data_IF_631893988508
#
_entry.id   IF_631893988508
#
_cell.length_a   1.000
_cell.length_b   1.000
_cell.length_c   1.000
_cell.angle_alpha   90.00
_cell.angle_beta   90.00
_cell.angle_gamma   90.00
#
_symmetry.space_group_name_H-M   'P 1'
#
loop_
_entity.id
_entity.type
_entity.pdbx_description
1 polymer ?
#
# COMPACT_ATOMS: atom_id res chain seq x y z
N UNK A 1 17.84 8.42 -2.94
CA UNK A 1 16.81 7.77 -4.14
C UNK A 1 15.77 7.15 -3.03
N UNK A 2 15.00 6.63 -4.18
CA UNK A 2 13.34 6.18 -3.53
C UNK A 2 13.62 4.84 -3.17
N UNK A 3 14.32 3.90 -2.17
CA UNK A 3 14.36 2.76 -2.24
C UNK A 3 13.98 2.23 -0.60
N UNK A 4 13.66 1.14 -0.08
CA UNK A 4 13.42 0.24 0.63
C UNK A 4 14.03 0.83 1.71
N UNK A 5 15.66 1.06 1.66
CA UNK A 5 15.99 1.32 2.96
C UNK A 5 16.28 2.97 3.70
N UNK A 6 16.31 3.44 2.42
CA UNK A 6 15.98 5.05 2.47
C UNK A 6 14.52 5.32 2.99
N UNK A 7 13.56 4.49 3.07
CA UNK A 7 12.25 4.72 3.25
C UNK A 7 12.24 4.36 4.90
N UNK A 8 12.71 3.02 4.93
CA UNK A 8 12.86 2.77 6.75
C UNK A 8 13.47 3.58 7.62
N UNK A 9 14.85 4.24 6.82
CA UNK A 9 15.40 5.32 7.52
C UNK A 9 14.64 6.78 8.11
N UNK A 10 13.62 7.17 6.99
CA UNK A 10 12.55 7.83 7.29
C UNK A 10 11.68 7.54 8.29
N UNK A 11 11.07 6.23 8.14
CA UNK A 11 10.01 5.61 9.00
C UNK A 11 10.63 5.62 10.66
N UNK A 12 11.91 5.54 11.05
CA UNK A 12 12.58 5.41 12.44
C UNK A 12 12.48 6.98 12.56
N UNK A 13 13.49 7.76 11.83
CA UNK A 13 13.02 9.24 12.01
C UNK A 13 11.91 10.05 12.06
N UNK A 14 11.01 9.30 11.78
CA UNK A 14 9.23 10.17 12.21
C UNK A 14 9.02 9.52 13.45
N UNK A 15 9.17 9.06 13.95
CA UNK A 15 9.12 8.70 15.10
C UNK A 15 9.09 9.69 16.43
N UNK A 16 8.24 10.67 17.11
CA UNK A 16 8.23 11.08 17.95
C UNK A 16 7.54 11.62 19.21
N UNK A 17 7.84 11.38 20.41
CA UNK A 17 7.18 11.53 21.74
C UNK A 17 6.67 12.64 21.62
N UNK A 18 5.41 13.12 21.38
CA UNK A 18 4.68 14.67 21.44
C UNK A 18 4.41 14.96 22.68
N UNK A 19 4.18 14.15 23.83
CA UNK A 19 3.54 14.46 25.40
C UNK A 19 4.43 14.57 25.89
N UNK A 20 5.45 13.72 25.66
CA UNK A 20 6.94 13.59 26.48
C UNK A 20 6.76 12.78 27.70
N UNK A 21 6.10 11.61 28.00
CA UNK A 21 5.88 10.80 28.86
C UNK A 21 6.68 9.64 28.59
N UNK A 22 7.78 9.74 27.60
CA UNK A 22 8.32 8.24 27.40
C UNK A 22 7.43 7.19 27.19
N UNK A 23 6.47 7.22 26.63
CA UNK A 23 5.74 6.00 26.12
C UNK A 23 5.41 6.54 23.95
N UNK A 24 5.11 5.37 23.66
CA UNK A 24 4.39 5.83 22.13
C UNK A 24 3.05 5.11 22.02
N UNK A 25 2.01 6.19 21.68
CA UNK A 25 0.58 5.67 21.43
C UNK A 25 0.20 6.40 20.59
N UNK A 26 -1.19 6.75 20.45
CA UNK A 26 -1.69 7.28 19.17
C UNK A 26 -1.94 8.95 19.85
N UNK A 27 -1.31 9.72 20.93
CA UNK A 27 -1.12 11.14 21.35
C UNK A 27 0.52 11.59 20.65
N UNK A 28 0.86 10.55 19.93
CA UNK A 28 2.44 10.19 19.34
C UNK A 28 2.79 10.75 17.81
N UNK A 29 3.82 11.32 17.57
CA UNK A 29 3.87 11.09 15.80
C UNK A 29 4.51 9.23 15.61
N UNK A 30 4.19 9.11 14.94
CA UNK A 30 5.00 7.52 14.34
C UNK A 30 5.45 8.01 12.88
N UNK A 31 6.54 6.75 12.41
CA UNK A 31 7.27 7.06 11.43
C UNK A 31 6.48 6.57 10.41
N UNK A 32 5.41 5.54 10.59
CA UNK A 32 4.50 4.54 9.49
C UNK A 32 3.38 3.83 9.98
N UNK A 33 2.19 4.44 9.44
CA UNK A 33 0.42 3.72 9.94
C UNK A 33 0.25 2.78 8.57
N UNK A 34 0.16 1.56 9.26
CA UNK A 34 -0.33 0.64 8.08
C UNK A 34 -0.96 -0.69 8.50
N UNK A 35 -1.63 -1.25 7.79
CA UNK A 35 -2.44 -2.78 7.54
C UNK A 35 -1.23 -3.61 7.58
N UNK A 36 -1.45 -4.78 8.53
CA UNK A 36 -0.67 -5.63 8.67
C UNK A 36 -0.47 -7.03 7.35
N UNK A 37 -0.58 -5.92 5.79
CA UNK A 37 -0.49 -6.43 4.48
C UNK A 37 1.04 -5.52 4.08
N UNK A 38 2.06 -4.91 5.00
CA UNK A 38 3.36 -4.20 4.58
C UNK A 38 4.05 -4.96 3.36
N UNK A 39 4.13 -5.91 4.47
CA UNK A 39 5.56 -7.07 4.33
C UNK A 39 5.15 -7.70 2.41
N UNK A 40 3.55 -8.01 2.47
CA UNK A 40 3.14 -8.19 0.92
C UNK A 40 3.27 -7.06 -0.08
N UNK A 41 3.14 -5.91 0.46
CA UNK A 41 2.92 -4.78 -0.29
C UNK A 41 4.38 -4.32 -0.58
N UNK A 42 5.28 -4.65 0.37
CA UNK A 42 6.96 -4.54 -0.24
C UNK A 42 7.27 -5.79 -1.12
N UNK A 43 7.51 -6.86 -0.98
CA UNK A 43 7.73 -7.76 -1.80
C UNK A 43 6.89 -7.69 -3.16
N UNK A 44 5.61 -7.27 -3.32
CA UNK A 44 5.15 -6.23 -4.37
C UNK A 44 5.75 -5.45 -5.19
N UNK A 45 6.43 -4.31 -4.35
CA UNK A 45 7.25 -3.23 -4.59
C UNK A 45 8.43 -3.79 -5.48
N UNK A 46 8.92 -5.06 -5.53
CA UNK A 46 10.06 -6.02 -5.93
C UNK A 46 9.88 -5.89 -7.63
N UNK A 47 8.53 -6.20 -7.75
CA UNK A 47 8.66 -6.18 -9.30
C UNK A 47 8.27 -7.81 -8.98
N UNK A 48 8.16 -8.59 -8.34
CA UNK A 48 7.91 -10.20 -7.88
C UNK A 48 6.46 -10.24 -7.55
N UNK A 49 6.23 -11.24 -8.24
CA UNK A 49 4.46 -11.67 -7.79
C UNK A 49 4.54 -13.28 -7.25
N UNK A 50 3.44 -13.46 -6.07
CA UNK A 50 3.25 -15.13 -5.57
C UNK A 50 3.00 -15.99 -6.88
N UNK A 51 2.31 -15.52 -7.74
CA UNK A 51 1.85 -16.14 -8.78
C UNK A 51 2.57 -15.63 -10.08
N UNK A 52 2.73 -16.58 -11.12
CA UNK A 52 3.30 -16.39 -11.83
C UNK A 52 2.96 -17.43 -13.54
N UNK A 53 2.31 -15.98 -14.80
CA UNK A 53 2.09 -16.85 -15.75
C UNK A 53 3.51 -17.23 -16.80
N UNK A 54 2.92 -18.60 -16.99
CA UNK A 54 4.17 -19.19 -17.52
C UNK A 54 3.64 -19.72 -19.15
N UNK A 55 3.77 -19.65 -20.24
CA UNK A 55 3.19 -19.85 -21.27
C UNK A 55 1.78 -20.27 -21.25
N UNK A 56 0.71 -19.23 -20.59
CA UNK A 56 -0.10 -18.69 -20.64
C UNK A 56 -1.16 -19.72 -18.97
N UNK A 57 -0.24 -20.88 -18.70
CA UNK A 57 -0.96 -21.38 -17.27
C UNK A 57 -0.12 -20.49 -16.21
N UNK A 58 -1.33 -20.33 -15.29
CA UNK A 58 -0.77 -20.06 -13.74
C UNK A 58 -0.08 -20.87 -13.06
N UNK A 59 1.06 -20.43 -12.61
CA UNK A 59 2.34 -21.51 -11.61
C UNK A 59 2.46 -20.83 -10.31
N UNK A 60 2.17 -21.06 -8.91
CA UNK A 60 2.58 -20.61 -7.54
C UNK A 60 4.42 -20.59 -7.76
N UNK A 61 4.48 -19.04 -7.92
CA UNK A 61 6.01 -18.89 -7.57
C UNK A 61 6.88 -18.36 -6.61
N UNK A 62 5.56 -18.42 -5.26
CA UNK A 62 6.00 -17.72 -4.03
C UNK A 62 7.02 -19.09 -3.41
N UNK A 63 7.64 -20.38 -3.66
CA UNK A 63 8.57 -20.81 -3.40
C UNK A 63 9.51 -21.52 -4.19
N UNK A 64 10.10 -19.90 -4.95
CA UNK A 64 11.41 -19.93 -5.75
C UNK A 64 12.35 -19.36 -4.73
N UNK A 65 13.21 -19.83 -4.84
CA UNK A 65 14.84 -19.38 -4.19
C UNK A 65 14.73 -17.84 -3.81
N UNK A 66 15.03 -17.27 -4.96
CA UNK A 66 14.80 -15.89 -5.14
C UNK A 66 13.81 -15.27 -3.96
N UNK A 67 12.69 -15.41 -4.48
CA UNK A 67 11.46 -15.03 -3.93
C UNK A 67 11.43 -15.46 -2.31
N UNK A 68 11.89 -16.52 -1.87
CA UNK A 68 12.15 -16.86 -0.18
C UNK A 68 13.38 -15.95 0.27
N UNK A 69 14.43 -15.87 -0.60
CA UNK A 69 15.42 -14.75 0.03
C UNK A 69 14.84 -13.07 -0.10
N UNK A 70 13.87 -12.61 -1.08
CA UNK A 70 13.79 -11.45 -0.68
C UNK A 70 12.56 -11.04 0.26
N UNK A 71 12.02 -12.14 0.22
CA UNK A 71 10.89 -12.45 1.72
C UNK A 71 11.61 -12.29 2.17
N UNK A 72 12.52 -13.17 2.97
CA UNK A 72 13.30 -12.93 4.76
C UNK A 72 14.24 -11.80 4.73
N UNK A 73 14.76 -11.22 3.75
CA UNK A 73 15.21 -9.85 4.01
C UNK A 73 14.05 -8.82 3.91
N UNK A 74 12.98 -8.57 3.33
CA UNK A 74 12.09 -7.86 3.64
C UNK A 74 11.55 -8.13 5.39
N UNK A 75 11.23 -9.19 5.80
CA UNK A 75 10.95 -10.02 6.74
C UNK A 75 11.43 -8.95 7.77
N UNK A 76 12.98 -9.19 7.88
CA UNK A 76 14.07 -9.53 9.17
C UNK A 76 14.21 -7.19 8.66
N UNK A 77 13.99 -6.70 7.49
CA UNK A 77 13.75 -5.00 8.13
C UNK A 77 12.71 -4.89 8.40
N UNK A 78 12.13 -5.46 8.15
CA UNK A 78 10.07 -4.95 8.58
C UNK A 78 10.09 -5.06 10.40
N UNK A 79 11.28 -6.41 10.67
CA UNK A 79 10.47 -6.86 12.15
C UNK A 79 12.02 -5.47 12.67
N UNK A 80 13.16 -5.23 12.59
CA UNK A 80 14.21 -4.45 12.90
C UNK A 80 13.35 -3.12 12.79
N UNK A 81 12.59 -2.72 12.32
CA UNK A 81 11.58 -1.35 12.20
C UNK A 81 10.42 -1.33 12.97
N UNK A 82 9.70 -1.91 13.03
CA UNK A 82 8.52 -2.39 13.62
C UNK A 82 8.59 -1.70 14.84
N UNK A 83 9.05 -0.90 16.17
CA UNK A 83 9.27 -0.32 16.99
C UNK A 83 8.99 1.25 16.64
N UNK A 84 8.80 1.60 14.95
CA UNK A 84 8.64 2.99 14.44
C UNK A 84 7.40 2.67 13.79
N UNK A 85 6.47 1.92 13.66
CA UNK A 85 5.66 1.27 13.08
C UNK A 85 4.22 0.54 13.82
N UNK A 86 3.41 1.82 13.42
CA UNK A 86 2.10 1.20 13.94
C UNK A 86 1.09 0.43 12.97
N UNK A 87 1.06 -0.58 12.95
CA UNK A 87 -0.11 -1.53 12.54
C UNK A 87 -1.22 -1.92 12.80
N UNK A 88 -2.07 -1.47 12.35
CA UNK A 88 -3.72 -1.80 12.88
C UNK A 88 -4.52 -2.01 11.45
N UNK A 89 -5.64 -2.98 12.17
CA UNK A 89 -6.42 -3.14 10.85
C UNK A 89 -7.67 -2.09 10.99
N UNK A 90 -7.32 -1.43 12.12
CA UNK A 90 -8.46 -0.40 12.05
C UNK A 90 -8.14 0.98 11.12
N UNK A 91 -8.24 1.44 9.75
CA UNK A 91 -7.64 2.06 8.83
C UNK A 91 -8.57 3.39 8.99
N UNK A 92 -9.60 3.16 9.66
CA UNK A 92 -10.74 4.22 10.00
C UNK A 92 -10.44 5.27 10.82
N UNK A 93 -9.73 4.71 12.30
CA UNK A 93 -9.00 5.09 13.39
C UNK A 93 -7.59 5.60 12.52
N UNK A 94 -6.90 5.48 11.74
CA UNK A 94 -5.72 5.62 11.54
C UNK A 94 -6.06 6.90 10.71
N UNK A 95 -6.59 7.17 9.86
CA UNK A 95 -7.22 8.18 8.82
C UNK A 95 -7.07 9.96 9.68
N UNK A 96 -8.45 10.18 10.69
CA UNK A 96 -7.94 11.04 11.36
C UNK A 96 -6.56 11.59 12.07
N UNK A 97 -5.89 10.53 12.54
CA UNK A 97 -4.65 10.18 13.01
C UNK A 97 -3.41 10.76 12.38
N UNK A 98 -3.42 10.45 11.23
CA UNK A 98 -2.83 10.91 9.72
C UNK A 98 -2.72 12.14 9.65
N UNK A 99 -3.67 12.94 9.57
CA UNK A 99 -4.91 14.03 8.85
C UNK A 99 -4.20 14.70 9.91
N UNK A 100 -4.27 14.52 11.21
CA UNK A 100 -3.58 15.59 12.54
C UNK A 100 -2.25 15.49 13.05
N UNK A 101 -1.14 14.27 11.89
CA UNK A 101 0.23 14.49 11.81
C UNK A 101 0.77 13.57 12.88
N UNK A 102 -0.06 12.63 13.26
CA UNK A 102 0.48 11.16 14.24
C UNK A 102 1.24 10.55 13.19
N UNK A 103 1.35 10.48 12.59
CA UNK A 103 2.44 9.61 11.25
C UNK A 103 2.63 10.38 10.00
N UNK A 104 4.36 10.26 10.00
CA UNK A 104 5.20 10.46 8.67
C UNK A 104 4.81 9.94 7.26
N UNK A 105 3.90 9.10 7.53
CA UNK A 105 4.11 8.09 6.44
C UNK A 105 2.13 7.42 6.56
N UNK A 106 1.67 7.36 5.87
CA UNK A 106 -0.05 6.35 5.91
C UNK A 106 0.38 5.25 4.63
N UNK A 107 0.83 3.93 4.49
CA UNK A 107 0.64 2.88 3.77
C UNK A 107 -0.80 2.39 3.41
N UNK A 108 -1.82 2.96 2.54
CA UNK A 108 -3.08 2.33 2.20
C UNK A 108 -3.18 2.25 0.61
N UNK A 109 -4.23 1.91 0.14
CA UNK A 109 -5.05 1.31 -1.03
C UNK A 109 -5.16 3.11 -1.84
N UNK A 110 -4.83 3.43 -2.43
CA UNK A 110 -5.45 4.25 -3.85
C UNK A 110 -6.73 5.03 -3.57
N UNK A 111 -7.70 4.08 -3.56
CA UNK A 111 -8.90 3.75 -3.17
C UNK A 111 -9.37 5.07 -2.18
N UNK A 112 -8.48 4.80 -0.62
CA UNK A 112 -9.20 5.75 0.28
C UNK A 112 -8.71 7.20 0.28
N UNK A 113 -7.91 7.52 -0.51
CA UNK A 113 -7.21 8.86 -1.06
C UNK A 113 -8.46 10.03 -0.82
N UNK A 114 -9.50 9.92 -1.93
CA UNK A 114 -10.83 10.48 -1.45
C UNK A 114 -11.17 11.13 0.53
N UNK A 115 -11.06 10.33 1.07
CA UNK A 115 -11.05 10.37 2.25
C UNK A 115 -10.60 11.79 3.31
N UNK A 116 -9.19 12.12 2.86
CA UNK A 116 -8.29 13.21 3.29
C UNK A 116 -9.29 14.56 2.67
N UNK A 117 -9.86 14.51 1.38
CA UNK A 117 -10.43 15.35 0.88
C UNK A 117 -11.20 16.51 2.32
N UNK A 118 -11.82 16.07 3.30
CA UNK A 118 -12.17 16.44 4.37
C UNK A 118 -11.74 17.15 5.72
N UNK A 119 -10.25 17.11 5.80
CA UNK A 119 -8.85 17.87 6.46
C UNK A 119 -8.50 18.79 5.45
N UNK A 120 -7.89 19.52 6.56
CA UNK A 120 -7.14 21.06 6.04
C UNK A 120 -5.40 20.33 5.73
N UNK A 121 -5.02 19.28 5.19
CA UNK A 121 -3.78 19.52 5.26
C UNK A 121 -3.39 18.90 3.66
N UNK A 122 -1.34 19.21 3.63
CA UNK A 122 -1.01 18.90 2.46
C UNK A 122 -0.55 17.00 2.70
N UNK A 123 -1.03 16.47 1.43
CA UNK A 123 -0.61 15.10 1.52
C UNK A 123 -0.19 14.77 -0.02
N UNK A 124 1.32 14.52 0.25
CA UNK A 124 1.99 13.94 -0.83
C UNK A 124 1.78 12.63 -1.50
N UNK A 125 1.58 12.08 -2.67
CA UNK A 125 1.75 10.87 -2.94
C UNK A 125 3.19 10.13 -3.38
N UNK A 126 3.30 9.00 -3.11
CA UNK A 126 4.41 8.60 -3.42
C UNK A 126 4.10 7.16 -4.06
N UNK A 127 5.04 6.48 -4.43
CA UNK A 127 5.02 4.79 -5.10
C UNK A 127 5.67 4.13 -3.67
N UNK A 128 5.38 3.21 -4.12
CA UNK A 128 6.50 2.02 -3.08
C UNK A 128 7.57 2.29 -3.24
N UNK A 129 8.43 2.27 -1.95
CA UNK A 129 9.73 1.94 -2.53
C UNK A 129 10.39 0.98 -3.23
N UNK A 130 11.38 1.11 -4.45
CA UNK A 130 12.19 -0.13 -4.39
C UNK A 130 13.07 -0.49 -3.90
N UNK A 131 13.50 -2.32 -3.75
CA UNK A 131 13.78 -3.13 -3.40
C UNK A 131 15.35 -2.42 -3.18
N UNK A 132 16.00 -2.19 -4.10
CA UNK A 132 17.06 -1.58 -3.99
C UNK A 132 17.06 -0.68 -5.17
N UNK A 133 18.64 -0.48 -5.30
CA UNK A 133 19.31 0.54 -6.29
C UNK A 133 19.15 0.01 -7.79
N UNK A 134 19.56 -1.26 -7.94
CA UNK A 134 19.52 -1.95 -8.93
C UNK A 134 17.68 -2.00 -9.90
N UNK A 135 16.72 -1.96 -9.22
CA UNK A 135 15.33 -2.71 -9.42
C UNK A 135 15.65 -1.21 -10.48
N UNK A 136 14.72 -1.33 -11.84
CA UNK A 136 14.87 -0.38 -12.97
C UNK A 136 13.70 0.82 -12.40
N UNK A 137 12.41 -0.11 -12.22
CA UNK A 137 11.33 0.76 -12.41
C UNK A 137 10.43 0.65 -10.86
N UNK A 138 9.59 1.51 -10.49
CA UNK A 138 9.25 1.21 -9.63
C UNK A 138 7.92 0.25 -9.87
N UNK A 139 7.41 -0.84 -8.43
CA UNK A 139 6.25 -1.63 -9.13
C UNK A 139 5.17 -1.68 -7.35
N UNK A 140 4.36 -2.02 -7.86
CA UNK A 140 3.49 -1.85 -6.69
C UNK A 140 1.94 -3.06 -6.95
N UNK A 141 1.60 -3.35 -5.86
CA UNK A 141 0.45 -4.05 -5.95
C UNK A 141 -0.79 -3.36 -6.32
N UNK A 142 -1.58 -4.54 -7.14
CA UNK A 142 -3.58 -3.88 -7.43
C UNK A 142 -4.08 -4.61 -7.27
N UNK A 143 -4.26 -4.39 -5.94
CA UNK A 143 -5.80 -5.11 -5.40
C UNK A 143 -6.91 -5.15 -6.21
N UNK A 144 -7.07 -6.25 -6.70
CA UNK A 144 -8.45 -6.68 -7.82
C UNK A 144 -9.60 -6.86 -6.54
N UNK A 145 -9.66 -6.98 -5.52
CA UNK A 145 -10.62 -6.13 -4.78
C UNK A 145 -11.23 -5.07 -5.06
N UNK A 146 -10.57 -3.95 -5.05
CA UNK A 146 -10.38 -2.91 -5.32
C UNK A 146 -10.96 -2.45 -6.66
N UNK A 147 -10.98 -3.16 -7.64
CA UNK A 147 -11.15 -2.78 -8.62
C UNK A 147 -12.49 -2.96 -9.38
N UNK A 148 -13.48 -2.73 -9.57
CA UNK A 148 -14.99 -2.48 -10.13
C UNK A 148 -15.13 -3.14 -11.27
N UNK A 149 -15.71 -3.75 -11.49
CA UNK A 149 -16.61 -4.57 -12.74
C UNK A 149 -17.84 -4.17 -12.78
N UNK A 150 -18.28 -4.13 -14.17
CA UNK A 150 -19.45 -3.89 -14.37
C UNK A 150 -19.78 -4.99 -15.91
N UNK A 151 -20.56 -5.68 -15.43
CA UNK A 151 -21.18 -6.57 -16.66
C UNK A 151 -22.44 -6.62 -17.22
N UNK A 152 -22.66 -6.75 -18.46
CA UNK A 152 -24.19 -6.49 -19.27
C UNK A 152 -24.47 -8.04 -19.33
N UNK A 153 -25.84 -8.25 -18.99
CA UNK A 153 -26.08 -9.78 -18.74
C UNK A 153 -26.17 -10.27 -19.90
N UNK A 154 -25.94 -11.65 -20.74
CA UNK A 154 -25.77 -11.73 -22.36
C UNK A 154 -27.69 -11.84 -22.90
N UNK A 155 -28.68 -12.07 -21.44
CA UNK A 155 -29.87 -11.95 -21.76
C UNK A 155 -30.53 -10.93 -21.19
N UNK A 156 -30.03 -10.03 -21.21
CA UNK A 156 -30.45 -8.35 -21.03
C UNK A 156 -30.91 -8.13 -22.44
N UNK A 157 -32.45 -7.24 -22.74
CA UNK A 157 -33.12 -6.75 -23.56
C UNK A 157 -32.13 -5.75 -24.62
N UNK A 158 -31.89 -4.97 -23.46
CA UNK A 158 -31.24 -3.54 -24.38
C UNK A 158 -29.97 -3.92 -23.74
N UNK A 159 -28.78 -4.51 -24.52
CA UNK A 159 -27.16 -4.54 -24.55
C UNK A 159 -26.90 -3.45 -24.68
N UNK A 160 -27.14 -2.82 -26.19
CA UNK A 160 -26.73 -1.41 -26.64
C UNK A 160 -26.43 -0.01 -26.01
N UNK A 161 -28.05 -0.28 -25.40
CA UNK A 161 -28.39 1.11 -24.15
C UNK A 161 -27.96 1.46 -23.05
N UNK A 162 -27.49 -0.14 -22.76
CA UNK A 162 -26.78 -0.41 -21.61
C UNK A 162 -25.39 -0.23 -21.82
N UNK A 163 -24.45 -0.38 -22.56
CA UNK A 163 -23.24 -0.32 -22.98
C UNK A 163 -23.34 1.29 -23.24
N UNK A 164 -23.82 2.19 -23.85
CA UNK A 164 -24.06 3.42 -23.94
C UNK A 164 -24.04 4.43 -22.56
N UNK A 165 -25.31 3.79 -21.38
CA UNK A 165 -25.22 3.94 -20.21
C UNK A 165 -23.75 3.87 -19.52
N UNK A 166 -23.48 2.97 -19.55
CA UNK A 166 -21.94 2.53 -19.09
C UNK A 166 -20.96 3.33 -19.09
N UNK A 167 -20.66 3.24 -20.54
CA UNK A 167 -19.56 4.46 -21.25
C UNK A 167 -19.82 5.73 -20.50
N UNK A 168 -21.22 6.03 -20.74
CA UNK A 168 -21.55 7.74 -20.59
C UNK A 168 -20.93 7.72 -18.74
N UNK A 169 -21.15 6.78 -18.07
CA UNK A 169 -21.08 6.72 -16.25
C UNK A 169 -19.61 6.59 -16.12
N UNK A 170 -18.97 6.34 -17.01
CA UNK A 170 -17.22 6.00 -16.52
C UNK A 170 -16.51 6.87 -17.18
N UNK A 171 -17.29 7.99 -17.96
CA UNK A 171 -16.62 9.15 -18.62
C UNK A 171 -16.36 10.23 -17.60
N UNK A 172 -17.32 10.18 -16.25
CA UNK A 172 -16.91 11.49 -14.85
C UNK A 172 -15.65 10.52 -14.19
#
# INVERSE_FOLDING_TARGET
KWVLDTFLDMVAGGLVDLNGDGQYDDNDQWGLFVQPTLGQNLFYATGNSFIAKDNGTLKIAMGEERHLDIMSDISDKVLRFKPYINISNDYQAMIPLFADGHSLFYSEVSLFIERFRQYEFDVGILPMPKYDLNQDDYCQFADGGCISLAGIPIDSKYPDDTAILLDALSAE
#
